data_IF_495682142879
#
_entry.id   IF_495682142879
#
_cell.length_a   1.000
_cell.length_b   1.000
_cell.length_c   1.000
_cell.angle_alpha   90.00
_cell.angle_beta   90.00
_cell.angle_gamma   90.00
#
_symmetry.space_group_name_H-M   'P 1'
#
loop_
_entity.id
_entity.type
_entity.pdbx_description
1 polymer ?
#
# COMPACT_ATOMS: atom_id res chain seq x y z
N UNK A 1 -52.43 -28.13 -48.00
CA UNK A 1 -53.58 -27.28 -47.34
C UNK A 1 -55.13 -28.34 -46.95
N UNK A 2 -55.61 -27.94 -46.05
CA UNK A 2 -55.17 -27.12 -44.79
C UNK A 2 -54.39 -28.22 -44.11
N UNK A 3 -54.11 -28.31 -42.21
CA UNK A 3 -54.20 -27.16 -41.78
C UNK A 3 -53.10 -27.24 -40.43
N UNK A 4 -53.26 -26.47 -39.45
CA UNK A 4 -52.10 -25.87 -38.52
C UNK A 4 -52.71 -25.61 -37.39
N UNK A 5 -52.84 -26.29 -36.04
CA UNK A 5 -53.09 -24.90 -34.95
C UNK A 5 -51.82 -25.59 -33.83
N UNK A 6 -50.75 -24.85 -33.45
CA UNK A 6 -50.37 -24.13 -32.00
C UNK A 6 -49.85 -24.85 -31.01
N UNK A 7 -48.99 -24.99 -30.80
CA UNK A 7 -48.40 -25.31 -29.71
C UNK A 7 -47.29 -24.44 -28.77
N UNK A 8 -47.18 -24.31 -28.18
CA UNK A 8 -46.34 -23.55 -27.07
C UNK A 8 -45.25 -22.46 -27.38
N UNK A 9 -44.85 -20.88 -27.13
CA UNK A 9 -44.10 -20.08 -27.14
C UNK A 9 -43.29 -20.46 -25.80
N UNK A 10 -42.24 -20.87 -25.61
CA UNK A 10 -41.25 -21.02 -24.56
C UNK A 10 -41.08 -19.40 -23.87
N UNK A 11 -41.87 -18.90 -22.89
CA UNK A 11 -40.92 -18.15 -22.30
C UNK A 11 -40.04 -18.13 -21.60
N UNK A 12 -38.93 -17.37 -21.95
CA UNK A 12 -37.82 -18.00 -21.24
C UNK A 12 -37.67 -16.65 -20.32
N UNK A 13 -37.85 -17.27 -18.95
CA UNK A 13 -37.73 -16.39 -17.73
C UNK A 13 -36.37 -15.87 -17.24
N UNK A 14 -36.51 -14.68 -17.51
CA UNK A 14 -35.19 -13.79 -17.46
C UNK A 14 -34.94 -13.82 -16.01
N UNK A 15 -33.93 -14.30 -15.75
CA UNK A 15 -33.53 -14.55 -13.62
C UNK A 15 -33.03 -13.07 -13.29
N UNK A 16 -34.19 -12.20 -13.04
CA UNK A 16 -33.69 -10.82 -12.86
C UNK A 16 -33.13 -11.28 -11.39
N UNK A 17 -31.62 -11.24 -11.50
CA UNK A 17 -30.89 -11.58 -10.03
C UNK A 17 -30.97 -9.99 -9.40
N UNK A 18 -31.54 -9.70 -8.67
CA UNK A 18 -31.74 -8.28 -7.75
C UNK A 18 -30.31 -7.56 -7.21
N UNK A 19 -30.15 -6.76 -7.92
CA UNK A 19 -28.76 -6.02 -7.26
C UNK A 19 -28.09 -6.06 -5.99
N UNK A 20 -27.64 -7.01 -5.75
CA UNK A 20 -26.79 -7.50 -4.93
C UNK A 20 -26.21 -6.07 -4.12
N UNK A 21 -26.59 -5.97 -2.72
CA UNK A 21 -26.31 -5.01 -1.77
C UNK A 21 -24.98 -4.91 -1.07
N UNK A 22 -24.06 -4.99 -2.41
CA UNK A 22 -22.68 -4.74 -1.89
C UNK A 22 -22.60 -3.83 -0.68
N UNK A 23 -22.11 -4.24 0.73
CA UNK A 23 -21.91 -3.32 1.56
C UNK A 23 -21.07 -1.88 1.04
N UNK A 24 -21.12 -0.94 1.46
CA UNK A 24 -20.74 0.29 1.07
C UNK A 24 -19.18 -0.07 1.20
N UNK A 25 -18.17 0.22 -0.16
CA UNK A 25 -16.60 -0.04 0.17
C UNK A 25 -16.26 0.94 1.14
N UNK A 26 -15.38 0.37 2.08
CA UNK A 26 -15.12 1.17 2.95
C UNK A 26 -13.53 2.06 2.45
N UNK A 27 -13.22 2.08 1.25
CA UNK A 27 -12.46 3.32 1.06
C UNK A 27 -13.19 4.34 -0.37
N UNK A 28 -14.79 4.56 -0.15
CA UNK A 28 -15.12 5.52 -1.24
C UNK A 28 -15.27 7.22 -0.86
N UNK A 29 -13.95 7.12 -0.94
CA UNK A 29 -13.56 9.11 -0.81
C UNK A 29 -14.63 9.73 -1.68
N UNK A 30 -15.30 10.54 -0.89
CA UNK A 30 -16.38 11.79 -1.46
C UNK A 30 -15.77 12.93 -1.90
N UNK A 31 -14.77 13.46 -1.10
CA UNK A 31 -13.90 14.64 -1.82
C UNK A 31 -12.46 13.71 -2.73
N UNK A 32 -11.77 14.67 -3.48
CA UNK A 32 -11.16 14.61 -4.37
C UNK A 32 -10.14 15.93 -4.24
N UNK A 33 -10.00 16.56 -3.29
CA UNK A 33 -9.13 17.62 -3.01
C UNK A 33 -9.59 17.99 -1.41
N UNK A 34 -9.16 19.27 -0.62
CA UNK A 34 -9.16 19.59 0.57
C UNK A 34 -11.08 20.00 0.75
N UNK A 35 -11.07 19.99 1.97
CA UNK A 35 -12.13 20.13 2.03
C UNK A 35 -11.99 20.99 2.99
N UNK A 36 -12.87 22.60 3.26
CA UNK A 36 -12.90 23.85 4.03
C UNK A 36 -13.32 23.63 5.51
N UNK A 37 -13.65 24.61 6.33
CA UNK A 37 -14.20 24.06 7.56
C UNK A 37 -15.26 23.47 7.59
N UNK A 38 -15.44 23.08 8.96
CA UNK A 38 -16.24 22.18 9.85
C UNK A 38 -17.74 22.63 9.17
N UNK A 39 -18.68 22.01 8.70
CA UNK A 39 -20.27 22.87 8.57
C UNK A 39 -20.62 23.33 9.99
N UNK A 40 -21.67 24.09 9.81
CA UNK A 40 -21.98 24.81 10.99
C UNK A 40 -21.22 26.06 12.20
N UNK A 41 -20.46 25.80 11.47
CA UNK A 41 -19.30 26.20 12.72
C UNK A 41 -18.68 25.63 13.82
N UNK A 42 -17.87 26.99 14.66
CA UNK A 42 -17.57 26.41 16.43
C UNK A 42 -18.45 25.18 17.00
N UNK A 43 -19.72 26.31 17.06
CA UNK A 43 -20.91 25.81 17.60
C UNK A 43 -21.30 24.19 17.14
N UNK A 44 -21.30 23.62 15.82
CA UNK A 44 -21.49 22.28 15.77
C UNK A 44 -20.28 21.35 15.59
N UNK A 45 -19.14 21.69 16.56
CA UNK A 45 -18.11 21.03 16.65
C UNK A 45 -17.85 19.97 16.91
N UNK A 46 -17.55 18.61 16.45
CA UNK A 46 -17.39 17.25 17.41
C UNK A 46 -16.31 17.57 18.44
N UNK A 47 -16.64 17.19 19.64
CA UNK A 47 -16.21 17.32 20.90
C UNK A 47 -15.00 15.75 20.92
N UNK A 48 -14.77 14.70 20.47
CA UNK A 48 -13.95 13.97 20.65
C UNK A 48 -12.06 14.65 19.91
N UNK A 49 -11.60 14.11 20.75
CA UNK A 49 -10.12 14.56 21.64
C UNK A 49 -9.40 14.18 20.34
N UNK A 50 -9.73 13.37 19.52
CA UNK A 50 -9.03 13.04 18.39
C UNK A 50 -8.99 14.11 17.01
N UNK A 51 -10.70 14.94 17.15
CA UNK A 51 -10.07 16.22 16.18
C UNK A 51 -9.32 17.15 16.59
N UNK A 52 -9.31 18.12 15.35
CA UNK A 52 -7.90 19.13 15.43
C UNK A 52 -8.85 20.59 15.53
N UNK A 53 -8.87 21.11 16.15
CA UNK A 53 -9.79 22.44 16.69
C UNK A 53 -9.02 23.63 15.37
N UNK A 54 -7.46 23.47 14.44
CA UNK A 54 -7.03 24.68 13.79
C UNK A 54 -7.93 23.62 12.44
N UNK A 55 -8.01 22.58 12.39
CA UNK A 55 -8.46 21.69 10.73
C UNK A 55 -9.75 22.39 11.34
N UNK A 56 -10.55 22.17 11.71
CA UNK A 56 -11.88 22.48 11.99
C UNK A 56 -12.30 23.61 12.09
N UNK A 57 -11.60 24.56 12.02
CA UNK A 57 -11.61 25.50 12.18
C UNK A 57 -11.33 26.34 10.76
N UNK A 58 -9.88 26.28 9.97
CA UNK A 58 -9.37 26.80 8.96
C UNK A 58 -9.44 26.04 7.54
N UNK A 59 -10.42 24.20 7.46
CA UNK A 59 -10.58 22.88 6.60
C UNK A 59 -8.88 22.38 6.41
N UNK A 60 -9.37 21.15 6.11
CA UNK A 60 -8.59 19.99 6.00
C UNK A 60 -8.02 20.20 4.61
N UNK A 61 -6.78 20.29 3.92
CA UNK A 61 -6.16 20.43 2.97
C UNK A 61 -4.86 19.13 2.95
N UNK A 62 -4.93 18.36 3.59
CA UNK A 62 -3.80 17.14 4.13
C UNK A 62 -4.01 16.47 2.89
N UNK A 63 -3.51 15.32 2.52
CA UNK A 63 -3.46 14.00 1.66
C UNK A 63 -4.03 12.98 2.72
N UNK A 64 -5.37 12.92 2.97
CA UNK A 64 -6.09 11.93 3.90
C UNK A 64 -7.16 11.40 3.37
N UNK A 65 -7.99 10.74 3.57
CA UNK A 65 -9.11 10.09 3.09
C UNK A 65 -10.24 10.69 4.34
N UNK A 66 -11.31 10.78 3.71
CA UNK A 66 -12.41 11.23 4.12
C UNK A 66 -12.92 10.60 5.40
N UNK A 67 -12.58 9.51 6.20
CA UNK A 67 -12.35 9.05 7.40
C UNK A 67 -11.72 10.10 8.75
N UNK A 68 -10.42 10.39 7.64
CA UNK A 68 -9.96 10.90 8.62
C UNK A 68 -9.37 12.36 8.64
N UNK A 69 -10.69 13.19 7.84
CA UNK A 69 -10.58 14.54 8.06
C UNK A 69 -10.89 15.20 9.36
N UNK A 70 -9.99 16.30 9.63
CA UNK A 70 -9.99 17.08 10.88
C UNK A 70 -9.12 16.29 11.88
N UNK A 71 -8.82 15.13 12.01
CA UNK A 71 -8.28 14.27 12.82
C UNK A 71 -6.85 15.23 13.37
N UNK A 72 -6.57 14.85 14.39
CA UNK A 72 -4.59 14.87 14.53
C UNK A 72 -4.11 13.80 14.44
N UNK A 73 -2.98 13.92 13.84
CA UNK A 73 -2.05 13.55 12.76
C UNK A 73 -1.33 11.86 14.10
N UNK A 74 -1.58 12.32 15.17
CA UNK A 74 -1.24 11.27 16.39
C UNK A 74 -2.31 10.16 16.46
N UNK A 75 -3.63 11.09 16.14
CA UNK A 75 -4.67 10.08 15.99
C UNK A 75 -5.20 9.17 15.35
N UNK A 76 -4.85 9.58 13.96
CA UNK A 76 -4.35 9.16 12.76
C UNK A 76 -3.48 8.13 12.85
N UNK A 77 -2.56 8.05 13.39
CA UNK A 77 -1.22 7.15 13.49
C UNK A 77 -2.23 6.16 14.28
N UNK A 78 -2.44 6.33 15.71
CA UNK A 78 -3.17 5.45 16.60
C UNK A 78 -4.42 4.76 16.36
N UNK A 79 -5.40 5.33 15.10
CA UNK A 79 -6.00 3.95 14.37
C UNK A 79 -5.28 3.27 13.77
N UNK A 80 -4.69 3.52 12.28
CA UNK A 80 -3.99 2.72 11.56
C UNK A 80 -3.17 1.47 12.11
N UNK A 81 -2.27 2.12 13.54
CA UNK A 81 -1.46 0.85 14.21
C UNK A 81 -2.47 -0.24 14.56
N UNK A 82 -3.71 -0.14 15.31
CA UNK A 82 -4.48 -0.99 15.07
C UNK A 82 -4.99 -2.14 14.15
N UNK A 83 -4.64 -1.95 12.62
CA UNK A 83 -5.34 -2.15 11.80
C UNK A 83 -4.03 -2.45 10.36
N UNK A 84 -3.09 -2.17 10.99
CA UNK A 84 -1.62 -2.68 10.32
C UNK A 84 -1.70 -3.75 9.38
N UNK A 85 -1.42 -4.51 8.16
CA UNK A 85 -0.62 -5.08 8.05
C UNK A 85 0.69 -5.76 8.31
N UNK A 86 0.86 -6.49 8.59
CA UNK A 86 1.89 -7.37 9.62
C UNK A 86 3.08 -7.58 8.34
N UNK A 87 3.11 -7.00 7.40
CA UNK A 87 4.57 -7.11 6.25
C UNK A 87 5.17 -5.33 6.29
N UNK A 88 6.60 -5.57 6.24
CA UNK A 88 7.49 -4.13 6.08
C UNK A 88 7.61 -3.94 4.97
N UNK A 89 8.46 -3.19 4.50
CA UNK A 89 8.80 -2.70 3.20
C UNK A 89 10.02 -2.53 3.03
N UNK A 90 11.01 -2.56 2.37
CA UNK A 90 12.22 -2.67 2.75
C UNK A 90 13.11 -1.65 1.43
N UNK A 91 14.14 -0.24 0.97
CA UNK A 91 14.57 -0.03 0.22
C UNK A 91 15.40 0.49 0.48
N UNK A 92 17.01 0.39 -0.28
CA UNK A 92 18.06 0.62 -0.48
C UNK A 92 18.20 2.27 -1.43
N UNK A 93 18.81 2.69 -0.58
CA UNK A 93 19.45 4.23 -0.78
C UNK A 93 20.65 4.76 -0.45
N UNK A 94 21.70 3.98 -1.66
CA UNK A 94 22.68 4.26 -1.61
C UNK A 94 23.05 5.87 -2.46
N UNK A 95 22.62 5.95 -3.55
CA UNK A 95 22.51 6.96 -4.79
C UNK A 95 21.32 7.69 -5.14
N UNK A 96 20.61 6.79 -5.19
CA UNK A 96 19.60 7.79 -5.82
C UNK A 96 18.10 7.75 -5.14
N UNK A 97 17.46 8.53 -4.63
CA UNK A 97 16.25 8.12 -3.17
C UNK A 97 14.73 8.65 -4.40
N UNK A 98 14.62 9.29 -5.69
CA UNK A 98 13.43 9.62 -6.00
C UNK A 98 11.99 8.62 -5.78
N UNK A 99 12.81 7.22 -5.54
CA UNK A 99 11.59 6.41 -5.58
C UNK A 99 10.84 6.39 -4.06
N UNK A 100 11.30 6.85 -3.08
CA UNK A 100 11.56 6.67 -1.45
C UNK A 100 9.93 7.09 -1.18
N UNK A 101 10.25 8.00 -1.44
CA UNK A 101 8.41 9.12 -1.10
C UNK A 101 7.61 8.11 -1.47
N UNK A 102 7.28 7.70 -3.02
CA UNK A 102 6.65 6.94 -3.31
C UNK A 102 6.09 5.75 -2.36
N UNK A 103 7.01 4.94 -2.61
CA UNK A 103 7.15 3.37 -1.98
C UNK A 103 6.32 4.28 -0.62
N UNK A 104 6.97 4.67 0.38
CA UNK A 104 6.24 5.15 1.48
C UNK A 104 5.18 5.59 1.42
N UNK A 105 4.62 6.41 0.14
CA UNK A 105 2.89 6.35 0.25
C UNK A 105 2.24 5.07 -0.14
N UNK A 106 2.65 4.15 -0.93
CA UNK A 106 2.27 2.70 -1.12
C UNK A 106 2.06 1.99 -0.06
N UNK A 107 3.72 1.89 0.82
CA UNK A 107 3.57 1.38 1.73
C UNK A 107 2.44 1.62 2.94
N UNK A 108 2.28 2.68 2.66
CA UNK A 108 1.02 3.11 4.26
C UNK A 108 -0.49 3.74 3.60
N UNK A 109 -0.78 3.45 2.14
CA UNK A 109 -2.37 3.10 1.39
C UNK A 109 -2.42 1.53 1.67
N UNK A 110 -1.56 0.49 1.72
CA UNK A 110 -1.68 -0.64 1.46
C UNK A 110 -1.59 -1.33 3.36
N UNK A 111 -1.82 -0.38 4.29
CA UNK A 111 -1.47 0.00 5.72
C UNK A 111 -0.21 -1.33 6.37
N UNK A 112 0.86 -1.29 5.07
CA UNK A 112 2.10 -2.10 5.88
C UNK A 112 2.58 -1.30 7.26
N UNK A 113 2.95 -2.61 7.95
CA UNK A 113 3.75 -2.16 9.17
C UNK A 113 4.68 -0.72 9.24
N UNK A 114 6.35 -1.28 8.91
CA UNK A 114 7.32 -0.27 8.47
C UNK A 114 7.72 -0.30 7.30
N UNK A 115 7.98 0.88 7.07
CA UNK A 115 9.35 1.09 5.77
C UNK A 115 10.78 1.20 6.23
N UNK A 116 11.50 0.69 6.05
CA UNK A 116 13.09 0.44 6.24
C UNK A 116 14.02 1.00 5.25
N UNK A 117 14.58 2.02 5.73
CA UNK A 117 15.36 2.38 4.64
C UNK A 117 16.91 2.03 4.85
N UNK A 118 17.48 1.56 3.99
CA UNK A 118 18.79 1.26 4.05
C UNK A 118 19.71 2.00 3.69
N UNK A 119 21.18 2.35 4.36
CA UNK A 119 21.74 2.60 3.88
C UNK A 119 21.59 4.41 4.44
N UNK A 120 21.22 5.69 3.13
CA UNK A 120 21.51 7.27 3.93
C UNK A 120 20.16 7.42 4.65
N UNK A 121 20.40 8.08 5.39
CA UNK A 121 19.03 8.06 6.41
C UNK A 121 18.23 9.45 5.69
N UNK A 122 18.66 10.01 4.65
CA UNK A 122 18.10 11.35 4.08
C UNK A 122 17.59 10.86 2.31
N UNK A 123 16.36 10.79 2.53
CA UNK A 123 15.69 11.24 1.35
C UNK A 123 14.90 11.60 0.50
N UNK A 124 14.71 11.81 -0.29
CA UNK A 124 13.44 12.85 -1.14
C UNK A 124 12.10 12.79 -0.38
N UNK A 125 11.52 13.33 0.45
CA UNK A 125 10.31 12.94 0.32
C UNK A 125 9.15 14.14 0.02
N UNK A 126 9.54 13.68 -1.62
CA UNK A 126 8.41 14.66 -2.36
C UNK A 126 7.39 13.67 -3.38
N UNK A 127 7.40 12.46 -3.16
CA UNK A 127 6.85 11.19 -3.41
C UNK A 127 5.49 11.16 -2.37
N UNK A 128 6.13 11.30 -1.61
CA UNK A 128 5.51 10.75 0.09
C UNK A 128 4.34 11.47 0.04
N UNK A 129 4.21 12.76 -0.40
CA UNK A 129 2.67 13.97 0.07
C UNK A 129 2.69 13.85 1.25
N UNK A 130 3.29 14.19 1.90
CA UNK A 130 3.44 14.42 3.67
C UNK A 130 3.09 12.85 4.37
N UNK A 131 2.02 11.83 4.02
CA UNK A 131 2.43 10.55 4.32
C UNK A 131 2.90 9.39 4.66
N UNK A 132 5.00 10.54 4.66
CA UNK A 132 5.66 9.97 5.91
C UNK A 132 5.65 10.36 6.96
N UNK A 133 4.68 11.09 7.47
CA UNK A 133 3.73 11.24 8.68
C UNK A 133 3.19 10.32 9.50
N UNK A 134 2.50 9.72 9.10
CA UNK A 134 1.44 9.14 9.12
C UNK A 134 1.82 7.39 9.19
N UNK A 135 3.12 7.47 8.56
CA UNK A 135 3.55 5.84 8.35
C UNK A 135 5.10 5.67 9.40
N UNK A 136 5.54 4.48 10.15
CA UNK A 136 6.54 4.18 10.55
C UNK A 136 7.64 4.18 9.65
N UNK A 137 9.10 4.75 9.57
CA UNK A 137 10.14 4.85 8.88
C UNK A 137 11.40 4.97 9.68
N UNK A 138 11.85 3.49 9.59
CA UNK A 138 13.17 3.23 10.60
C UNK A 138 14.37 2.91 9.27
N UNK A 139 15.67 3.77 10.14
CA UNK A 139 17.13 3.67 8.88
C UNK A 139 17.85 2.68 9.52
N UNK A 140 17.99 1.68 8.79
CA UNK A 140 19.58 1.15 8.74
C UNK A 140 20.72 1.38 8.34
N UNK A 141 21.62 1.48 8.97
CA UNK A 141 23.14 2.01 8.25
C UNK A 141 23.84 1.48 6.83
N UNK A 142 22.95 -0.03 6.73
CA UNK A 142 23.47 -0.92 5.86
C UNK A 142 22.69 -2.15 5.78
N UNK A 143 22.74 -3.21 5.21
CA UNK A 143 21.97 -4.48 5.21
C UNK A 143 21.78 -5.28 6.04
N UNK A 144 23.41 -5.40 6.98
CA UNK A 144 23.41 -6.46 7.75
C UNK A 144 22.53 -5.81 9.27
N UNK A 145 22.72 -4.73 9.39
CA UNK A 145 21.67 -3.75 10.40
C UNK A 145 20.43 -4.13 10.06
N UNK A 146 19.84 -4.09 8.93
CA UNK A 146 18.44 -4.59 8.57
C UNK A 146 18.11 -6.09 8.53
N UNK A 147 19.19 -6.91 8.67
CA UNK A 147 19.26 -8.49 8.52
C UNK A 147 19.29 -9.16 9.99
N UNK A 148 20.11 -8.18 11.00
CA UNK A 148 20.26 -8.43 12.27
C UNK A 148 18.63 -8.11 12.69
N UNK A 149 18.06 -6.99 12.73
CA UNK A 149 16.76 -6.20 12.69
C UNK A 149 15.42 -7.28 12.48
N UNK A 150 15.55 -7.68 11.42
CA UNK A 150 14.30 -8.80 10.41
C UNK A 150 14.38 -10.01 11.84
N UNK A 151 15.77 -10.22 12.19
CA UNK A 151 16.46 -12.01 12.60
C UNK A 151 15.97 -11.77 14.05
N UNK A 152 16.33 -10.23 14.70
CA UNK A 152 15.33 -10.06 15.82
C UNK A 152 14.09 -9.90 16.40
N UNK A 153 13.02 -10.11 15.03
CA UNK A 153 11.54 -10.18 14.94
C UNK A 153 10.86 -11.55 14.27
N UNK A 154 11.68 -12.12 13.68
CA UNK A 154 11.08 -13.60 12.87
C UNK A 154 10.67 -13.46 11.94
N UNK A 155 11.22 -11.76 10.95
CA UNK A 155 10.57 -11.71 9.68
C UNK A 155 11.74 -12.45 8.75
N UNK A 156 11.15 -13.02 7.73
CA UNK A 156 11.98 -13.08 5.92
C UNK A 156 12.01 -12.18 5.52
N UNK A 157 13.14 -11.99 4.61
CA UNK A 157 13.37 -11.00 3.93
C UNK A 157 13.22 -11.27 2.29
N UNK A 158 12.05 -11.08 1.26
CA UNK A 158 11.72 -11.63 0.48
C UNK A 158 12.16 -10.41 -0.67
N UNK A 159 13.33 -10.21 -1.47
CA UNK A 159 13.59 -9.60 -2.47
C UNK A 159 13.21 -9.47 -3.59
N UNK A 160 12.61 -8.70 -4.45
CA UNK A 160 11.96 -8.13 -5.59
C UNK A 160 12.72 -7.50 -6.56
N UNK A 161 13.46 -8.24 -7.86
CA UNK A 161 13.95 -8.28 -8.28
C UNK A 161 14.04 -9.52 -9.38
N UNK A 162 14.30 -9.28 -10.83
CA UNK A 162 14.49 -9.89 -11.87
C UNK A 162 15.92 -10.31 -12.55
N UNK A 163 16.90 -11.08 -11.31
CA UNK A 163 17.97 -11.88 -11.44
C UNK A 163 17.37 -13.57 -11.50
N UNK A 164 18.14 -14.29 -12.25
CA UNK A 164 18.25 -15.65 -12.77
C UNK A 164 17.79 -16.53 -11.28
N UNK A 165 16.69 -17.34 -11.30
CA UNK A 165 16.35 -17.85 -10.36
C UNK A 165 15.57 -17.51 -8.95
N UNK A 166 14.93 -16.34 -9.34
CA UNK A 166 13.69 -15.48 -8.96
C UNK A 166 12.48 -16.62 -9.42
N UNK A 167 11.22 -16.02 -8.26
CA UNK A 167 9.90 -16.85 -8.47
C UNK A 167 8.81 -15.73 -8.88
N UNK A 168 8.17 -16.17 -10.20
CA UNK A 168 7.17 -15.58 -10.28
C UNK A 168 6.25 -14.67 -9.25
N UNK A 169 5.97 -13.35 -8.98
CA UNK A 169 4.96 -13.55 -7.92
C UNK A 169 4.04 -13.43 -8.53
N UNK A 170 3.27 -14.03 -9.87
CA UNK A 170 1.74 -14.69 -10.02
C UNK A 170 1.28 -15.45 -8.82
N UNK A 171 2.34 -16.44 -9.18
CA UNK A 171 2.43 -17.68 -8.13
C UNK A 171 3.58 -17.71 -6.58
N UNK A 172 3.62 -16.63 -6.19
CA UNK A 172 4.69 -16.72 -5.48
C UNK A 172 3.80 -16.93 -3.98
N UNK A 173 3.84 -17.77 -3.16
CA UNK A 173 3.12 -17.98 -1.58
C UNK A 173 3.82 -17.06 -0.78
N UNK A 174 3.21 -16.02 -0.39
CA UNK A 174 3.83 -14.78 0.72
C UNK A 174 3.78 -15.32 1.83
N UNK A 175 4.89 -14.81 2.93
CA UNK A 175 4.96 -15.16 4.32
C UNK A 175 3.55 -13.88 5.08
N UNK A 176 2.98 -14.39 5.59
CA UNK A 176 2.03 -13.58 6.27
C UNK A 176 2.71 -12.22 7.09
N UNK A 177 3.46 -12.78 7.68
CA UNK A 177 5.13 -11.77 8.22
C UNK A 177 6.10 -11.91 7.56
N UNK A 178 6.33 -10.74 6.53
CA UNK A 178 7.98 -10.74 5.97
C UNK A 178 8.34 -9.09 5.82
N UNK A 179 9.63 -9.14 5.48
CA UNK A 179 10.23 -7.40 4.98
C UNK A 179 10.01 -7.47 3.05
N UNK A 180 9.10 -7.14 2.45
CA UNK A 180 9.54 -6.65 0.95
C UNK A 180 10.59 -5.94 0.42
N UNK A 181 11.57 -6.36 0.18
CA UNK A 181 13.05 -5.78 0.18
C UNK A 181 13.38 -5.32 -1.44
N UNK A 182 13.36 -3.97 -1.75
CA UNK A 182 14.04 -3.16 -3.33
C UNK A 182 15.13 -2.72 -3.14
N UNK A 183 15.67 -2.91 -4.31
CA UNK A 183 16.82 -2.60 -5.08
C UNK A 183 16.54 -0.81 -4.84
N UNK A 184 17.77 -0.04 -5.17
CA UNK A 184 17.78 1.68 -6.07
C UNK A 184 17.54 1.56 -7.31
N UNK A 185 16.86 2.72 -7.65
CA UNK A 185 16.99 2.73 -9.08
C UNK A 185 18.83 2.95 -9.42
N UNK A 186 18.90 2.92 -10.84
CA UNK A 186 19.68 2.56 -11.36
C UNK A 186 20.58 1.42 -11.47
N UNK A 187 21.27 0.70 -10.70
CA UNK A 187 21.94 -0.63 -10.16
C UNK A 187 21.57 -1.85 -10.04
N UNK A 188 19.89 -1.33 -9.38
CA UNK A 188 19.22 -2.51 -8.81
C UNK A 188 19.34 -2.85 -7.62
N UNK A 189 19.18 -4.11 -7.38
CA UNK A 189 19.80 -4.25 -5.59
C UNK A 189 21.05 -4.97 -5.22
N UNK A 190 21.80 -4.17 -4.36
CA UNK A 190 22.93 -4.97 -3.99
C UNK A 190 22.72 -6.70 -3.84
N UNK A 191 24.44 -6.93 -3.92
CA UNK A 191 25.15 -8.42 -3.85
C UNK A 191 24.48 -8.85 -2.39
N UNK A 192 25.06 -8.36 -1.23
CA UNK A 192 24.57 -8.10 -0.13
C UNK A 192 23.46 -8.45 0.40
N UNK A 193 22.01 -7.27 -0.41
CA UNK A 193 20.51 -7.65 -0.52
C UNK A 193 19.99 -8.91 -0.74
N UNK A 194 20.62 -9.58 -2.28
CA UNK A 194 20.22 -10.59 -2.40
C UNK A 194 20.78 -11.48 -1.51
N UNK A 195 21.68 -11.80 -1.15
CA UNK A 195 22.34 -12.83 -0.68
C UNK A 195 22.03 -12.87 0.88
N UNK A 196 21.42 -11.81 1.30
CA UNK A 196 20.68 -12.21 2.52
C UNK A 196 18.80 -12.40 2.29
N UNK A 197 18.43 -12.74 1.15
CA UNK A 197 17.12 -13.01 1.07
C UNK A 197 16.78 -14.50 1.25
N UNK A 198 15.49 -14.89 1.93
CA UNK A 198 15.14 -15.75 1.91
C UNK A 198 14.43 -16.30 0.78
N UNK A 199 13.96 -16.07 -0.06
CA UNK A 199 13.85 -15.73 -1.55
C UNK A 199 13.76 -15.02 -2.39
N UNK A 200 13.74 -14.64 -3.16
CA UNK A 200 13.71 -13.77 -4.65
C UNK A 200 12.29 -14.10 -5.61
N UNK A 201 12.05 -12.65 -5.64
CA UNK A 201 10.65 -12.80 -6.23
C UNK A 201 10.38 -11.30 -7.58
N UNK A 202 9.72 -12.08 -8.79
CA UNK A 202 9.77 -10.82 -9.80
C UNK A 202 8.83 -10.56 -10.47
N UNK A 203 8.38 -9.43 -10.76
CA UNK A 203 7.38 -9.13 -11.75
C UNK A 203 7.64 -9.59 -13.06
N UNK A 204 6.46 -10.69 -13.32
CA UNK A 204 6.44 -11.19 -15.03
C UNK A 204 6.32 -10.00 -15.95
N UNK A 205 7.49 -9.56 -16.85
CA UNK A 205 7.58 -8.56 -17.90
C UNK A 205 7.54 -9.10 -19.20
N UNK A 206 6.50 -8.70 -20.05
CA UNK A 206 6.65 -9.01 -21.23
C UNK A 206 6.78 -7.54 -22.07
N UNK A 207 7.24 -6.99 -21.88
CA UNK A 207 7.60 -5.27 -22.39
C UNK A 207 9.12 -5.72 -23.17
N UNK A 208 9.63 -4.71 -23.74
CA UNK A 208 10.90 -4.47 -24.09
C UNK A 208 11.84 -3.46 -22.96
N UNK A 209 11.20 -3.41 -21.87
CA UNK A 209 12.27 -2.52 -20.43
C UNK A 209 13.16 -3.53 -19.63
N UNK A 210 14.02 -3.20 -19.18
CA UNK A 210 15.10 -3.85 -18.58
C UNK A 210 14.18 -4.56 -17.17
N UNK A 211 13.34 -3.43 -16.54
CA UNK A 211 12.84 -3.11 -15.52
C UNK A 211 12.04 -2.25 -15.62
N UNK A 212 11.30 -2.62 -14.46
CA UNK A 212 10.29 -1.60 -13.50
C UNK A 212 10.37 -0.72 -12.70
N UNK A 213 10.27 0.28 -13.20
CA UNK A 213 10.39 1.22 -11.70
C UNK A 213 10.61 0.92 -10.55
N UNK A 214 11.32 1.23 -9.30
CA UNK A 214 10.95 0.68 -7.90
C UNK A 214 9.82 0.63 -7.13
N UNK A 215 9.72 1.93 -7.68
CA UNK A 215 8.01 2.50 -6.70
C UNK A 215 6.94 1.94 -7.58
N UNK A 216 6.91 1.63 -8.65
CA UNK A 216 5.88 0.50 -9.40
C UNK A 216 5.68 -0.89 -9.18
N UNK A 217 7.35 -1.11 -8.72
CA UNK A 217 7.49 -3.30 -8.14
C UNK A 217 7.00 -2.78 -7.05
N UNK A 218 7.37 -2.23 -6.11
CA UNK A 218 6.95 -2.01 -4.41
C UNK A 218 5.35 -1.88 -4.66
N UNK A 219 4.57 -1.04 -5.47
CA UNK A 219 3.17 -0.86 -5.08
C UNK A 219 2.52 -2.74 -5.84
N UNK A 220 2.95 -2.91 -6.57
CA UNK A 220 2.65 -4.25 -7.58
C UNK A 220 2.79 -5.73 -6.42
N UNK A 221 4.23 -5.46 -5.86
CA UNK A 221 4.40 -6.67 -5.04
C UNK A 221 3.41 -6.15 -3.50
N UNK A 222 3.36 -4.97 -2.88
CA UNK A 222 2.42 -5.32 -1.52
C UNK A 222 0.94 -5.40 -1.80
N UNK A 223 0.26 -4.76 -3.31
CA UNK A 223 -0.93 -5.11 -3.61
C UNK A 223 -0.95 -6.95 -3.96
N UNK A 224 0.39 -7.62 -4.22
CA UNK A 224 0.20 -9.33 -4.50
C UNK A 224 0.05 -9.84 -3.06
N UNK A 225 0.89 -9.14 -2.40
CA UNK A 225 0.82 -9.49 -0.67
C UNK A 225 -0.97 -9.25 -0.53
N UNK A 226 -1.33 -8.00 -0.39
CA UNK A 226 -2.73 -8.23 -0.08
C UNK A 226 -3.69 -8.79 -0.57
N UNK A 227 -3.50 -9.44 -1.99
CA UNK A 227 -4.30 -10.70 -2.27
C UNK A 227 -4.54 -11.55 -1.53
N UNK A 228 -3.85 -12.16 -1.10
CA UNK A 228 -3.26 -13.53 -0.42
C UNK A 228 -3.93 -13.15 1.57
N UNK A 229 -3.40 -12.30 1.93
CA UNK A 229 -3.33 -12.22 3.20
C UNK A 229 -4.07 -10.43 3.55
N UNK A 230 -4.41 -9.52 2.81
CA UNK A 230 -5.54 -8.55 3.20
C UNK A 230 -6.97 -8.79 3.86
N UNK A 231 -6.64 -8.27 5.02
CA UNK A 231 -8.14 -8.53 5.81
C UNK A 231 -9.38 -7.89 5.41
N UNK A 232 -10.00 -8.19 5.45
CA UNK A 232 -11.63 -7.27 5.24
C UNK A 232 -12.32 -6.77 6.24
#
# INVERSE_FOLDING_TARGET
>A
MPENPTAAQDHAEQDHAEPNHAEPNPTNELSTHGVGPWPGGEEEWPQDAHFDPELLRDGDTRNVIDRYRYWRMDAIVADLDQHRHPFHAAIENWQHDMNIGSIVRSANAFAADTVHIVGRRRWNKRGAMVTDRYQHVLNHPDVADLVAWARAHDLPIIAVDNVPGSVSIETFDWPERCILLFGQEGPGMSVEALAAADAVVEITQYGSTRSLNASAAAAVAMHSWVLQWGRR
#
